data_IF_313069265603
#
_entry.id   IF_313069265603
#
_cell.length_a   1.000
_cell.length_b   1.000
_cell.length_c   1.000
_cell.angle_alpha   90.00
_cell.angle_beta   90.00
_cell.angle_gamma   90.00
#
_symmetry.space_group_name_H-M   'P 1'
#
loop_
_entity.id
_entity.type
_entity.pdbx_description
1 polymer ?
#
# COMPACT_ATOMS: atom_id res chain seq x y z
N UNK A 1 -7.50 -11.29 -21.68
CA UNK A 1 -6.31 -11.91 -22.49
C UNK A 1 -6.46 -13.57 -21.95
N UNK A 2 -6.56 -14.64 -22.49
CA UNK A 2 -6.16 -15.80 -21.67
C UNK A 2 -4.93 -15.46 -21.16
N UNK A 3 -3.75 -14.81 -21.40
CA UNK A 3 -2.93 -14.94 -21.13
C UNK A 3 -2.71 -14.11 -19.76
N UNK A 4 -3.44 -12.20 -19.85
CA UNK A 4 -3.97 -11.58 -18.77
C UNK A 4 -4.76 -12.30 -17.85
N UNK A 5 -5.34 -13.24 -17.88
CA UNK A 5 -5.45 -13.80 -17.30
C UNK A 5 -5.27 -14.86 -16.16
N UNK A 6 -4.64 -15.46 -16.75
CA UNK A 6 -3.48 -16.80 -16.31
C UNK A 6 -2.89 -15.62 -15.32
N UNK A 7 -2.13 -14.85 -15.57
CA UNK A 7 -1.10 -13.71 -14.86
C UNK A 7 -1.74 -13.26 -13.03
N UNK A 8 -2.92 -12.93 -13.38
CA UNK A 8 -4.28 -12.25 -12.86
C UNK A 8 -4.40 -13.79 -11.72
N UNK A 9 -5.16 -15.30 -12.10
CA UNK A 9 -4.60 -15.68 -11.01
C UNK A 9 -3.27 -16.42 -10.52
N UNK A 10 -2.20 -16.38 -11.18
CA UNK A 10 -0.97 -16.69 -10.55
C UNK A 10 -0.71 -15.51 -9.36
N UNK A 11 -0.83 -14.17 -9.61
CA UNK A 11 -1.08 -13.19 -8.26
C UNK A 11 -1.85 -13.59 -7.40
N UNK A 12 -3.48 -13.53 -7.75
CA UNK A 12 -4.04 -13.66 -6.76
C UNK A 12 -3.65 -14.97 -5.45
N UNK A 13 -3.02 -16.01 -6.00
CA UNK A 13 -2.97 -17.48 -5.34
C UNK A 13 -1.67 -16.74 -4.46
N UNK A 14 -0.18 -16.11 -5.09
CA UNK A 14 0.81 -15.56 -4.63
C UNK A 14 0.28 -14.59 -3.42
N UNK A 15 -0.56 -13.60 -3.43
CA UNK A 15 -0.88 -12.47 -2.37
C UNK A 15 -1.93 -13.47 -1.34
N UNK A 16 -2.94 -14.36 -2.18
CA UNK A 16 -3.08 -15.42 -0.59
C UNK A 16 -1.94 -16.24 0.21
N UNK A 17 -1.39 -16.91 -0.48
CA UNK A 17 -0.11 -17.50 0.59
C UNK A 17 0.69 -16.56 1.20
N UNK A 18 1.08 -15.27 0.95
CA UNK A 18 1.75 -14.40 1.77
C UNK A 18 0.54 -14.02 2.77
N UNK A 19 -0.66 -13.78 2.81
CA UNK A 19 -1.98 -13.40 3.64
C UNK A 19 -1.98 -14.83 4.52
N UNK A 20 -1.74 -16.32 4.26
CA UNK A 20 -2.06 -17.05 4.81
C UNK A 20 -0.55 -17.42 5.50
N UNK A 21 0.45 -17.08 5.43
CA UNK A 21 1.99 -16.98 6.21
C UNK A 21 1.71 -15.72 7.25
N UNK A 22 1.15 -14.64 7.15
CA UNK A 22 1.10 -13.85 8.12
C UNK A 22 1.67 -12.75 7.48
N UNK A 23 1.76 -12.21 6.22
CA UNK A 23 2.23 -10.86 5.34
C UNK A 23 1.24 -10.43 4.69
N UNK A 24 0.56 -8.88 5.36
CA UNK A 24 -0.40 -8.18 5.09
C UNK A 24 -0.06 -7.14 4.20
N UNK A 25 -0.72 -6.69 3.29
CA UNK A 25 -0.23 -5.38 2.54
C UNK A 25 -0.91 -4.14 3.48
N UNK A 26 0.11 -2.87 3.52
CA UNK A 26 -0.75 -1.86 4.45
C UNK A 26 -1.92 -1.00 3.65
N UNK A 27 -3.03 -0.88 4.07
CA UNK A 27 -3.90 -0.07 3.95
C UNK A 27 -3.60 1.25 3.67
N UNK A 28 -3.27 1.80 2.72
CA UNK A 28 -2.35 3.12 2.95
C UNK A 28 -3.36 4.63 2.81
N UNK A 29 -3.80 4.60 1.29
CA UNK A 29 -5.21 5.11 0.45
C UNK A 29 -5.75 5.65 1.52
N UNK A 30 -6.72 7.38 1.84
CA UNK A 30 -6.93 7.61 2.57
C UNK A 30 -6.73 7.68 3.95
N UNK A 31 -5.83 6.68 4.63
CA UNK A 31 -5.60 6.79 5.78
C UNK A 31 -4.50 8.22 6.17
N UNK A 32 -4.38 8.06 7.72
CA UNK A 32 -3.43 9.41 8.01
C UNK A 32 -2.18 8.95 7.67
N UNK A 33 -1.23 9.96 7.45
CA UNK A 33 0.38 9.08 7.27
C UNK A 33 0.88 9.23 8.38
N UNK A 34 1.47 7.91 8.74
CA UNK A 34 2.19 7.31 9.99
C UNK A 34 3.72 6.81 9.44
N UNK A 35 4.88 7.42 9.92
CA UNK A 35 6.18 7.18 9.12
C UNK A 35 6.81 5.67 9.24
N UNK A 36 5.74 4.91 10.39
CA UNK A 36 6.53 3.79 10.76
C UNK A 36 5.73 2.67 10.03
N UNK A 37 4.66 3.40 9.10
CA UNK A 37 4.40 2.86 8.09
C UNK A 37 4.06 2.84 6.73
N UNK A 38 4.61 4.46 6.33
CA UNK A 38 4.69 4.69 5.13
C UNK A 38 6.03 5.86 5.25
N UNK A 39 6.19 5.52 3.64
CA UNK A 39 7.60 6.61 3.38
C UNK A 39 6.65 7.51 1.78
N UNK A 40 6.56 8.79 2.80
CA UNK A 40 6.12 10.21 2.25
C UNK A 40 7.28 10.15 0.63
N UNK A 41 7.35 10.24 -0.45
CA UNK A 41 8.09 10.86 -1.84
C UNK A 41 8.25 11.46 -2.21
N UNK A 42 6.44 12.44 -2.14
CA UNK A 42 5.75 12.99 -2.61
C UNK A 42 4.42 13.97 -1.98
N UNK A 43 4.34 15.00 -1.84
CA UNK A 43 3.13 15.96 -1.38
C UNK A 43 2.61 16.34 -2.47
N UNK A 44 1.33 16.70 -2.27
CA UNK A 44 0.34 17.80 -3.40
C UNK A 44 -0.60 18.67 -2.36
N UNK A 45 -0.74 19.61 -3.02
CA UNK A 45 -1.69 20.86 -2.49
C UNK A 45 -3.53 20.31 -2.95
N UNK A 46 -3.99 19.64 -2.33
CA UNK A 46 -5.79 19.36 -2.51
C UNK A 46 -6.64 19.22 -1.47
N UNK A 47 -7.35 20.58 -1.43
CA UNK A 47 -8.51 20.93 -0.35
C UNK A 47 -9.46 20.29 -0.66
N UNK A 48 -9.53 19.41 -1.05
CA UNK A 48 -10.77 18.00 -1.20
C UNK A 48 -10.43 17.19 -0.15
N UNK A 49 -8.91 16.73 0.26
CA UNK A 49 -8.15 15.60 1.11
C UNK A 49 -7.73 16.48 2.60
N UNK A 50 -8.42 15.52 3.63
CA UNK A 50 -7.94 16.03 4.65
C UNK A 50 -5.75 15.96 4.95
N UNK A 51 -5.39 17.37 5.25
CA UNK A 51 -3.62 17.85 5.70
C UNK A 51 -3.53 16.40 6.33
N UNK A 52 -2.32 15.91 5.63
CA UNK A 52 -1.37 14.80 6.29
C UNK A 52 -2.01 13.56 6.14
N UNK A 53 -3.16 13.09 4.92
CA UNK A 53 -3.62 11.75 4.42
C UNK A 53 -2.85 11.41 3.53
N UNK A 54 -2.95 10.22 3.41
CA UNK A 54 -1.87 9.68 2.34
C UNK A 54 -3.34 9.79 0.72
N UNK A 55 -2.82 10.94 -0.06
CA UNK A 55 -3.74 10.78 -1.12
C UNK A 55 -3.37 9.60 -2.40
N UNK A 56 -1.84 8.97 -1.70
CA UNK A 56 -2.17 7.96 -3.33
C UNK A 56 -0.86 6.80 -3.13
N UNK A 57 -0.94 5.59 -3.42
CA UNK A 57 -0.13 5.02 -2.75
C UNK A 57 0.58 4.58 -4.30
N UNK A 58 1.65 4.40 -4.38
CA UNK A 58 2.60 4.33 -5.79
C UNK A 58 3.12 3.10 -5.78
N UNK A 59 3.72 2.89 -4.43
CA UNK A 59 4.17 0.99 -3.98
C UNK A 59 3.65 0.56 -3.03
N UNK A 60 3.08 -0.27 -2.98
CA UNK A 60 2.46 -0.99 -1.37
C UNK A 60 3.31 -1.93 -0.57
N UNK A 61 3.05 -1.26 0.53
CA UNK A 61 3.57 -1.99 1.66
C UNK A 61 3.52 -2.94 2.49
N UNK A 62 3.91 -3.53 2.94
CA UNK A 62 3.85 -5.18 3.84
C UNK A 62 3.99 -5.35 4.63
N UNK A 63 3.14 -5.26 5.90
CA UNK A 63 3.64 -6.15 7.17
C UNK A 63 4.03 -7.61 7.20
N UNK A 64 4.86 -8.18 8.60
CA UNK A 64 4.57 -9.83 8.75
C UNK A 64 4.15 -9.72 10.18
N UNK A 65 3.05 -9.76 10.24
CA UNK A 65 2.59 -9.75 11.79
C UNK A 65 3.06 -8.35 12.29
N UNK A 66 2.96 -8.29 13.39
CA UNK A 66 3.42 -6.51 13.41
C UNK A 66 4.44 -5.70 13.05
N UNK A 67 6.03 -6.45 12.45
CA UNK A 67 6.96 -6.10 11.82
C UNK A 67 6.41 -5.56 10.13
N UNK A 68 6.69 -4.46 9.99
CA UNK A 68 7.09 -3.91 8.58
C UNK A 68 8.10 -4.16 8.23
N UNK A 69 7.57 -4.91 6.73
CA UNK A 69 8.46 -5.92 5.95
C UNK A 69 9.04 -4.98 4.82
N UNK A 70 8.29 -3.60 4.31
CA UNK A 70 8.63 -2.74 3.88
C UNK A 70 7.75 -1.45 3.79
N UNK A 71 7.82 -0.67 4.04
CA UNK A 71 7.02 0.69 4.30
C UNK A 71 6.16 0.72 2.72
N UNK A 72 5.20 1.40 2.42
CA UNK A 72 4.16 1.78 1.42
C UNK A 72 4.75 2.94 0.86
N UNK A 73 5.13 3.42 -0.39
CA UNK A 73 5.74 4.75 -0.90
C UNK A 73 4.47 5.35 -1.55
N UNK A 74 4.30 7.01 -0.89
CA UNK A 74 2.67 7.18 -1.06
C UNK A 74 3.41 8.84 -1.28
N UNK A 75 2.54 9.27 -1.72
CA UNK A 75 2.24 10.90 -1.83
C UNK A 75 1.24 11.14 -0.55
N UNK A 76 1.26 12.52 -0.11
CA UNK A 76 0.56 13.02 0.88
C UNK A 76 0.11 13.89 0.48
N UNK A 77 -1.46 14.41 1.09
CA UNK A 77 -2.24 15.51 0.89
C UNK A 77 -1.39 16.63 1.78
N UNK A 78 -1.07 17.86 1.48
CA UNK A 78 -0.77 19.19 2.51
C UNK A 78 -1.85 19.73 2.80
#
# INVERSE_FOLDING_TARGET
TPFAEGVEKIYKQLMKTLEDTGVKPIEAVGQPFDPNFHNAVMHIDDESLGENTVAMELQKGYTYRDTVVRHSMVQVAN
#
